data_IF_855527152989
#
_entry.id   IF_855527152989
#
_cell.length_a   1.000
_cell.length_b   1.000
_cell.length_c   1.000
_cell.angle_alpha   90.00
_cell.angle_beta   90.00
_cell.angle_gamma   90.00
#
_symmetry.space_group_name_H-M   'P 1'
#
loop_
_entity.id
_entity.type
_entity.pdbx_description
1 polymer ?
#
# COMPACT_ATOMS: atom_id res chain seq x y z
N UNK A 1 -0.72 4.78 15.25
CA UNK A 1 -0.80 4.88 13.48
C UNK A 1 -0.34 6.26 13.32
N UNK A 2 0.36 5.75 12.28
CA UNK A 2 1.35 7.03 11.85
C UNK A 2 0.57 7.98 10.94
N UNK A 3 0.05 8.98 10.41
CA UNK A 3 -0.68 9.86 9.88
C UNK A 3 0.05 10.29 8.12
N UNK A 4 -0.72 9.70 7.63
CA UNK A 4 -0.61 10.08 5.82
C UNK A 4 -0.76 11.27 5.47
N UNK A 5 -0.21 11.85 4.92
CA UNK A 5 -0.64 12.80 3.61
C UNK A 5 -0.62 12.84 2.67
N UNK A 6 -0.95 13.90 1.59
CA UNK A 6 -1.11 13.37 0.16
C UNK A 6 -0.96 14.83 -0.80
N UNK A 7 -0.22 14.72 -1.62
CA UNK A 7 -0.70 16.04 -2.53
C UNK A 7 -1.06 15.20 -4.11
N UNK A 8 -1.75 15.95 -4.59
CA UNK A 8 -2.05 15.34 -6.03
C UNK A 8 -1.34 15.12 -7.17
N UNK A 9 -1.18 14.45 -7.99
CA UNK A 9 -0.28 14.26 -8.90
C UNK A 9 -0.60 15.37 -10.22
N UNK A 10 0.26 15.83 -10.66
CA UNK A 10 -0.05 16.81 -11.86
C UNK A 10 -0.69 16.39 -13.19
N UNK A 11 -0.66 14.70 -13.25
CA UNK A 11 -1.27 14.76 -14.38
C UNK A 11 -2.38 13.40 -13.85
N UNK A 12 -2.84 13.55 -12.80
CA UNK A 12 -4.51 13.10 -12.31
C UNK A 12 -5.27 14.04 -13.06
N UNK A 13 -6.51 13.51 -13.11
CA UNK A 13 -7.80 13.87 -13.66
C UNK A 13 -8.68 15.30 -12.06
N UNK A 14 -7.56 14.59 -11.09
CA UNK A 14 -8.19 15.94 -10.12
C UNK A 14 -6.82 17.05 -10.23
N UNK A 15 -6.21 17.20 -10.59
CA UNK A 15 -5.27 18.06 -10.68
C UNK A 15 -5.23 19.11 -10.62
N UNK A 16 -6.33 19.71 -10.85
CA UNK A 16 -7.21 21.15 -10.63
C UNK A 16 -7.43 21.92 -9.18
N UNK A 17 -7.52 20.51 -8.61
CA UNK A 17 -7.53 20.16 -6.74
C UNK A 17 -6.73 20.76 -5.86
N UNK A 18 -5.60 20.44 -6.45
CA UNK A 18 -4.40 20.44 -5.82
C UNK A 18 -3.39 21.37 -5.39
N UNK A 19 -3.83 22.25 -4.11
CA UNK A 19 -2.86 23.76 -3.42
C UNK A 19 -1.69 23.65 -3.50
N UNK A 20 -0.94 21.96 -3.66
CA UNK A 20 0.57 22.57 -3.57
C UNK A 20 0.97 22.28 -1.99
N UNK A 21 -0.16 22.08 -1.20
CA UNK A 21 0.16 21.75 0.16
C UNK A 21 -0.34 20.29 0.82
N UNK A 22 0.59 19.17 1.45
CA UNK A 22 0.20 18.41 1.53
C UNK A 22 -1.01 18.00 2.43
N UNK A 23 -1.83 17.34 2.10
CA UNK A 23 -3.44 17.52 3.02
C UNK A 23 -3.29 15.99 3.58
N UNK A 24 -3.96 15.56 4.84
CA UNK A 24 -3.91 14.05 5.47
C UNK A 24 -5.26 13.60 4.51
N UNK A 25 -4.70 12.36 4.33
CA UNK A 25 -5.40 11.26 3.86
C UNK A 25 -5.80 9.96 4.78
N UNK A 26 -6.37 9.70 4.69
CA UNK A 26 -6.89 7.89 5.09
C UNK A 26 -6.92 6.92 4.61
N UNK A 27 -6.46 5.29 4.59
CA UNK A 27 -6.69 4.85 3.68
C UNK A 27 -8.16 3.76 4.10
N UNK A 28 -8.75 3.90 3.19
CA UNK A 28 -10.15 3.02 2.99
C UNK A 28 -10.36 2.01 2.42
N UNK A 29 -10.46 0.71 2.82
CA UNK A 29 -10.40 -0.69 2.15
C UNK A 29 -12.05 -0.42 1.82
N UNK A 30 -12.34 -0.48 0.59
CA UNK A 30 -13.77 -1.02 -0.04
C UNK A 30 -13.92 -2.28 -0.15
N UNK A 31 -15.01 -2.71 0.66
CA UNK A 31 -15.31 -3.98 0.12
C UNK A 31 -15.46 -4.50 -1.20
N UNK A 32 -15.79 -3.51 -2.76
CA UNK A 32 -16.21 -3.89 -3.69
C UNK A 32 -15.32 -3.26 -4.57
N UNK A 33 -14.97 -1.92 -4.31
CA UNK A 33 -13.76 -1.71 -5.25
C UNK A 33 -12.01 -1.48 -4.90
N UNK A 34 -11.41 -2.62 -3.94
CA UNK A 34 -10.41 -2.65 -3.21
C UNK A 34 -10.13 -1.33 -2.24
N UNK A 35 -8.65 -0.72 -2.50
CA UNK A 35 -8.55 0.17 -1.51
C UNK A 35 -8.19 1.95 -2.09
N UNK A 36 -9.15 2.83 -1.69
CA UNK A 36 -9.40 3.94 -1.51
C UNK A 36 -8.83 5.24 -0.95
N UNK A 37 -7.76 5.96 -1.10
CA UNK A 37 -7.83 7.32 -0.30
C UNK A 37 -9.02 8.23 0.09
N UNK A 38 -9.33 8.58 1.40
CA UNK A 38 -10.01 9.22 1.89
C UNK A 38 -9.35 10.96 2.47
N UNK A 39 -10.04 11.49 2.20
CA UNK A 39 -9.35 13.16 2.15
C UNK A 39 -9.04 13.87 1.47
N UNK A 40 -8.61 15.02 1.97
CA UNK A 40 -8.42 16.55 0.85
C UNK A 40 -9.60 16.87 0.15
N UNK A 41 -9.43 17.94 -0.58
CA UNK A 41 -10.29 18.60 -1.28
C UNK A 41 -11.56 17.67 -2.43
N UNK A 42 -10.71 16.86 -2.83
CA UNK A 42 -11.77 15.72 -3.39
C UNK A 42 -12.52 14.87 -2.58
N UNK A 43 -12.19 14.62 -1.79
CA UNK A 43 -12.63 13.48 -1.00
C UNK A 43 -12.20 12.35 -0.73
N UNK A 44 -12.03 11.60 -2.09
CA UNK A 44 -11.77 9.99 -2.31
C UNK A 44 -10.80 10.43 -3.79
N UNK A 45 -9.82 9.40 -4.07
CA UNK A 45 -8.71 9.71 -4.67
C UNK A 45 -8.12 7.93 -4.97
N UNK A 46 -7.46 7.29 -6.18
CA UNK A 46 -7.13 6.59 -6.33
C UNK A 46 -5.35 6.72 -5.77
N UNK A 47 -4.31 5.55 -5.79
CA UNK A 47 -3.62 5.33 -5.41
C UNK A 47 -2.68 6.48 -5.90
N UNK A 48 -2.73 5.62 -7.69
CA UNK A 48 -2.05 6.74 -8.92
C UNK A 48 -2.31 8.21 -8.74
N UNK A 49 -3.31 8.78 -7.86
CA UNK A 49 -3.60 10.13 -8.37
C UNK A 49 -2.68 10.70 -7.06
N UNK A 50 -1.90 10.12 -6.43
CA UNK A 50 -1.41 10.73 -5.00
C UNK A 50 -0.25 10.62 -5.00
N UNK A 51 0.52 11.58 -3.97
CA UNK A 51 1.87 11.80 -4.11
C UNK A 51 2.01 11.45 -2.26
N UNK A 52 2.30 10.79 -1.84
CA UNK A 52 1.87 10.31 -0.11
C UNK A 52 3.26 10.69 0.47
N UNK A 53 2.59 11.56 1.52
CA UNK A 53 4.13 11.90 2.98
C UNK A 53 3.31 11.39 4.06
N UNK A 54 4.95 11.59 5.51
CA UNK A 54 4.67 10.98 6.35
C UNK A 54 4.87 12.10 7.14
N UNK A 55 4.33 12.99 8.02
CA UNK A 55 4.79 14.04 9.06
C UNK A 55 5.91 13.92 9.83
N UNK A 56 6.78 14.45 9.95
CA UNK A 56 7.71 14.10 10.98
C UNK A 56 8.26 15.54 11.80
N UNK A 57 7.71 15.44 12.86
CA UNK A 57 8.02 16.97 13.23
C UNK A 57 7.01 18.12 12.62
N UNK A 58 7.48 19.16 11.80
CA UNK A 58 6.70 20.13 10.90
C UNK A 58 7.28 19.95 9.43
N UNK A 59 8.03 18.95 9.11
CA UNK A 59 8.17 18.73 7.89
C UNK A 59 7.70 17.35 7.39
N UNK A 60 7.22 17.32 5.94
CA UNK A 60 6.65 16.47 5.09
C UNK A 60 7.99 15.92 4.32
N UNK A 61 7.79 14.83 4.98
CA UNK A 61 8.75 13.68 4.34
C UNK A 61 7.98 13.00 3.49
N UNK A 62 8.11 13.14 2.30
CA UNK A 62 7.94 13.18 0.83
C UNK A 62 8.23 11.15 1.35
N UNK A 63 7.05 10.33 1.25
CA UNK A 63 7.15 8.99 1.26
C UNK A 63 7.53 9.30 -0.17
N UNK A 64 9.16 9.18 -0.44
CA UNK A 64 9.59 9.16 -1.79
C UNK A 64 9.38 7.86 -2.75
N UNK A 65 9.01 8.52 -3.37
CA UNK A 65 8.34 6.50 -4.11
C UNK A 65 9.77 6.26 -4.58
N UNK A 66 9.77 5.08 -3.66
CA UNK A 66 10.98 4.73 -3.41
C UNK A 66 11.35 2.99 -4.21
N UNK A 67 11.56 3.00 -5.76
CA UNK A 67 11.50 2.16 -6.67
C UNK A 67 10.93 1.04 -6.39
N UNK A 68 9.77 1.11 -7.14
CA UNK A 68 8.86 -0.09 -7.58
C UNK A 68 8.44 -0.85 -6.76
N UNK A 69 9.54 -1.82 -5.70
CA UNK A 69 9.17 -2.75 -4.94
C UNK A 69 8.91 -1.51 -3.52
N UNK A 70 9.40 -0.77 -3.29
CA UNK A 70 8.70 -0.22 -1.65
C UNK A 70 6.91 -0.13 -1.77
N UNK A 71 6.28 0.32 -2.78
CA UNK A 71 5.42 0.09 -2.24
C UNK A 71 4.67 -1.11 -2.60
N UNK A 72 4.89 -1.88 -2.83
CA UNK A 72 4.49 -3.75 -2.45
C UNK A 72 4.65 -4.37 -1.32
N UNK A 73 6.12 -3.67 -0.43
CA UNK A 73 6.57 -3.80 0.78
C UNK A 73 5.69 -3.28 1.70
N UNK A 74 5.40 -1.61 1.65
CA UNK A 74 4.58 -1.11 2.50
C UNK A 74 3.17 -1.39 2.40
N UNK A 75 2.42 -2.20 1.51
CA UNK A 75 1.17 -2.22 1.56
C UNK A 75 0.96 -4.20 2.04
N UNK A 76 1.50 -4.89 1.50
CA UNK A 76 2.41 -6.11 2.20
C UNK A 76 2.08 -5.98 4.13
N UNK A 77 3.05 -5.03 4.39
CA UNK A 77 3.11 -4.71 5.73
C UNK A 77 1.79 -4.32 6.30
N UNK A 78 0.97 -3.58 5.82
CA UNK A 78 -0.04 -3.27 6.17
C UNK A 78 -0.85 -4.50 6.33
N UNK A 79 -1.27 -4.94 5.03
CA UNK A 79 -2.20 -6.22 5.55
C UNK A 79 -1.60 -7.07 6.25
N UNK A 80 -0.33 -7.41 6.17
CA UNK A 80 0.50 -8.66 7.42
C UNK A 80 -0.23 -7.88 8.71
N UNK A 81 0.17 -6.56 9.32
CA UNK A 81 -0.52 -5.93 10.54
C UNK A 81 -1.94 -6.60 10.39
N UNK A 82 -2.71 -5.85 9.94
CA UNK A 82 -4.58 -6.48 9.70
C UNK A 82 -4.75 -7.51 10.34
N UNK A 83 -3.64 -8.70 9.19
CA UNK A 83 -4.06 -9.72 9.76
C UNK A 83 -3.79 -10.67 11.15
N UNK A 84 -2.25 -10.39 11.49
CA UNK A 84 -1.73 -10.26 12.91
C UNK A 84 -3.00 -10.18 13.86
N UNK A 85 -3.42 -8.40 13.83
CA UNK A 85 -4.12 -8.08 14.37
C UNK A 85 -5.63 -8.59 14.60
N UNK A 86 -6.02 -9.61 13.51
CA UNK A 86 -7.10 -10.30 13.59
C UNK A 86 -6.84 -11.48 13.94
N UNK A 87 -5.76 -11.92 14.17
CA UNK A 87 -5.17 -13.53 14.50
C UNK A 87 -5.72 -13.61 15.83
N UNK A 88 -4.66 -12.21 16.17
CA UNK A 88 -4.85 -11.95 17.91
C UNK A 88 -6.06 -12.42 18.46
N UNK A 89 -6.88 -11.73 17.64
CA UNK A 89 -8.50 -10.95 18.35
C UNK A 89 -9.26 -12.48 18.06
N UNK A 90 -8.60 -13.36 17.45
CA UNK A 90 -9.14 -14.73 17.38
C UNK A 90 -10.49 -14.47 15.82
N UNK A 91 -10.35 -13.72 15.41
CA UNK A 91 -11.32 -13.72 13.96
C UNK A 91 -10.95 -14.46 13.33
N UNK A 92 -9.73 -15.27 12.58
CA UNK A 92 -10.00 -16.47 12.08
C UNK A 92 -9.93 -17.74 12.74
N UNK A 93 -10.54 -18.80 11.73
CA UNK A 93 -10.16 -19.96 12.32
C UNK A 93 -9.25 -20.64 11.71
N UNK A 94 -8.13 -21.61 12.27
CA UNK A 94 -6.88 -22.14 12.35
C UNK A 94 -6.80 -22.57 11.29
N UNK A 95 -7.47 -23.55 10.45
CA UNK A 95 -7.52 -24.60 9.39
C UNK A 95 -7.70 -23.02 8.00
N UNK A 96 -8.36 -22.24 8.16
CA UNK A 96 -8.78 -21.06 6.78
C UNK A 96 -7.30 -20.33 6.74
N UNK A 97 -6.58 -19.87 7.97
CA UNK A 97 -5.37 -19.08 8.02
C UNK A 97 -4.25 -20.49 7.08
N UNK A 98 -4.38 -21.76 8.03
CA UNK A 98 -3.65 -22.53 7.03
C UNK A 98 -3.55 -22.76 5.88
N UNK A 99 -4.21 -23.03 5.45
CA UNK A 99 -5.01 -23.38 3.92
C UNK A 99 -4.58 -21.93 3.00
N UNK A 100 -4.63 -21.01 3.74
CA UNK A 100 -4.12 -19.40 3.15
C UNK A 100 -3.23 -19.14 2.94
N UNK A 101 -2.56 -19.61 3.89
CA UNK A 101 -0.88 -19.47 4.12
C UNK A 101 0.09 -20.47 2.96
N UNK A 102 -0.46 -22.05 2.86
CA UNK A 102 0.00 -22.91 1.67
C UNK A 102 0.07 -22.18 0.73
N UNK A 103 -1.47 -21.62 0.39
CA UNK A 103 -1.24 -21.21 -1.55
C UNK A 103 -0.32 -20.21 -1.58
N UNK A 104 -0.43 -18.96 -0.13
CA UNK A 104 0.48 -17.70 -0.88
C UNK A 104 2.09 -18.29 -0.62
N UNK A 105 2.36 -19.73 -0.12
CA UNK A 105 3.53 -19.92 -0.16
C UNK A 105 3.88 -20.47 -1.28
N UNK A 106 2.60 -21.08 -2.15
CA UNK A 106 3.01 -22.15 -3.55
C UNK A 106 3.03 -20.92 -4.54
N UNK A 107 2.28 -19.84 -4.62
CA UNK A 107 2.51 -18.54 -5.39
C UNK A 107 3.83 -18.13 -5.42
N UNK A 108 4.69 -17.48 -4.65
CA UNK A 108 5.72 -17.51 -4.04
C UNK A 108 6.78 -18.24 -4.38
N UNK A 109 6.87 -19.34 -4.22
CA UNK A 109 7.76 -20.25 -4.63
C UNK A 109 7.96 -20.28 -6.35
N UNK A 110 7.12 -20.70 -6.68
CA UNK A 110 6.69 -20.62 -8.54
C UNK A 110 7.22 -19.21 -9.08
N UNK A 111 6.84 -18.21 -8.02
CA UNK A 111 7.94 -16.93 -8.71
C UNK A 111 9.17 -17.15 -8.23
N UNK A 112 9.40 -17.15 -7.28
CA UNK A 112 11.07 -17.63 -7.16
C UNK A 112 11.36 -18.41 -7.90
N UNK A 113 10.79 -19.32 -8.55
CA UNK A 113 11.66 -20.84 -9.08
C UNK A 113 12.06 -20.09 -10.97
N UNK A 114 10.91 -19.24 -11.36
CA UNK A 114 11.13 -18.53 -12.63
C UNK A 114 12.31 -17.29 -12.14
N UNK A 115 11.91 -16.09 -11.39
CA UNK A 115 12.91 -15.65 -11.05
C UNK A 115 14.80 -15.89 -11.09
N UNK A 116 14.57 -16.95 -10.35
CA UNK A 116 16.32 -17.62 -10.55
C UNK A 116 16.20 -18.44 -11.92
N UNK A 117 15.29 -18.59 -13.13
CA UNK A 117 15.67 -19.54 -14.30
C UNK A 117 15.99 -18.41 -15.49
N UNK A 118 15.06 -17.44 -14.87
CA UNK A 118 15.50 -15.82 -15.78
C UNK A 118 16.86 -15.31 -15.36
N UNK A 119 17.00 -15.12 -14.24
CA UNK A 119 18.61 -14.59 -13.70
C UNK A 119 19.79 -14.68 -15.01
N UNK A 120 20.03 -13.51 -15.83
CA UNK A 120 20.98 -13.29 -16.53
C UNK A 120 22.14 -13.01 -15.56
N UNK A 121 23.07 -13.49 -15.07
CA UNK A 121 24.44 -13.12 -14.89
C UNK A 121 25.07 -12.14 -15.97
N UNK A 122 25.18 -10.71 -15.19
CA UNK A 122 25.44 -9.57 -15.72
C UNK A 122 27.39 -9.97 -15.56
N UNK A 123 27.94 -10.67 -16.93
CA UNK A 123 29.46 -10.81 -17.04
C UNK A 123 30.05 -9.47 -16.83
#
# INVERSE_FOLDING_TARGET
MTELYALIRPASSYADQDTGVPFRVKLNPCPFDGYYWIGGPGGQYRHSDLILFVKDGDEFIKCRAYAANGEREQIIRMMLTEIQTESELGYFYPDEIESWVNQQRKQLSKILKIAKANRQEDI
#
